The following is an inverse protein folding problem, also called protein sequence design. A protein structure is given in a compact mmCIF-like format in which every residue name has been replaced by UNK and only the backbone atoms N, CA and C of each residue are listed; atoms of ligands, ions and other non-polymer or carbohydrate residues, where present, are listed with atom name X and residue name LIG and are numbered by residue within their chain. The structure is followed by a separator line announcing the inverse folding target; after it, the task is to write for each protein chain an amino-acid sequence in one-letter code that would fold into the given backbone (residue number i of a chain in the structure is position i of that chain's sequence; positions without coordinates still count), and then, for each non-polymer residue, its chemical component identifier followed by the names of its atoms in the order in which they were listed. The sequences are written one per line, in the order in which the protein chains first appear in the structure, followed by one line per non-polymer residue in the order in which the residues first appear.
data_IF_966374427439
#
_entry.id   IF_966374427439
#
_cell.length_a   1.000
_cell.length_b   1.000
_cell.length_c   1.000
_cell.angle_alpha   90.00
_cell.angle_beta   90.00
_cell.angle_gamma   90.00
#
_symmetry.space_group_name_H-M   'P 1'
#
loop_
_entity.id
_entity.type
_entity.pdbx_description
1 polymer ?
#
# COMPACT_ATOMS: atom_id res chain seq x y z
N UNK A 1 12.95 10.52 12.23
CA UNK A 1 12.01 9.70 13.18
C UNK A 1 12.64 8.36 13.22
N UNK A 2 12.16 8.21 14.77
CA UNK A 2 12.65 6.26 15.25
C UNK A 2 11.67 5.36 14.68
N UNK A 3 11.92 4.28 14.62
CA UNK A 3 10.81 3.26 14.01
C UNK A 3 9.77 3.33 15.08
N UNK A 4 10.04 3.78 16.36
CA UNK A 4 8.99 3.53 17.58
C UNK A 4 8.31 4.63 17.21
N UNK A 5 8.89 5.65 17.25
CA UNK A 5 7.65 6.96 16.43
C UNK A 5 6.92 6.89 15.40
N UNK A 6 7.87 6.34 14.32
CA UNK A 6 6.72 5.69 13.32
C UNK A 6 5.87 5.05 13.47
N UNK A 7 5.86 3.97 14.59
CA UNK A 7 5.08 2.89 14.80
C UNK A 7 3.99 3.73 15.10
N UNK A 8 4.07 4.46 16.38
CA UNK A 8 3.00 4.99 17.18
C UNK A 8 2.48 5.89 16.55
N UNK A 9 2.93 7.17 15.45
CA UNK A 9 2.07 7.74 14.61
C UNK A 9 1.29 6.81 13.72
N UNK A 10 1.86 5.87 13.21
CA UNK A 10 0.96 5.03 12.50
C UNK A 10 0.20 4.52 13.11
N UNK A 11 -0.16 3.95 13.75
CA UNK A 11 -0.92 3.22 15.02
C UNK A 11 -2.17 4.44 15.21
N UNK A 12 -1.71 5.62 15.30
CA UNK A 12 -2.68 6.97 15.82
C UNK A 12 -3.71 7.33 14.76
N UNK A 13 -2.25 7.09 13.29
CA UNK A 13 -3.35 8.29 12.62
C UNK A 13 -4.58 6.52 11.40
N UNK A 14 -3.72 5.51 11.64
CA UNK A 14 -5.00 4.38 11.28
C UNK A 14 -5.82 4.51 12.31
N UNK A 15 -5.73 4.38 13.29
CA UNK A 15 -7.38 4.93 13.98
C UNK A 15 -8.06 5.73 13.79
N UNK A 16 -7.30 7.12 13.89
CA UNK A 16 -8.31 8.29 13.71
C UNK A 16 -8.95 8.75 12.17
N UNK A 17 -8.25 7.46 11.30
CA UNK A 17 -8.95 7.46 9.86
C UNK A 17 -10.09 5.98 10.11
N UNK A 18 -10.33 5.68 10.95
CA UNK A 18 -10.91 4.82 11.00
C UNK A 18 -10.56 3.30 10.02
N UNK A 19 -9.52 3.40 9.99
CA UNK A 19 -8.74 2.08 9.21
C UNK A 19 -8.32 0.66 10.17
N UNK A 20 -7.73 1.00 11.52
CA UNK A 20 -7.90 -0.02 12.63
C UNK A 20 -8.59 0.77 13.36
N UNK A 21 -9.25 -0.03 14.32
CA UNK A 21 -10.07 -1.26 14.18
C UNK A 21 -11.09 -1.46 13.16
N UNK A 22 -11.29 -0.42 12.08
CA UNK A 22 -12.26 -0.64 11.25
C UNK A 22 -11.91 -1.19 9.36
N UNK A 23 -11.75 -0.44 8.36
CA UNK A 23 -12.31 -0.87 7.34
C UNK A 23 -10.94 -1.86 7.05
N UNK A 24 -10.18 -1.76 7.33
CA UNK A 24 -8.36 -2.37 7.22
C UNK A 24 -8.04 -3.55 8.45
N UNK A 25 -8.95 -3.51 9.52
CA UNK A 25 -8.52 -4.33 10.40
C UNK A 25 -8.18 -5.77 9.96
N UNK A 26 -8.65 -6.40 9.39
CA UNK A 26 -8.37 -7.99 8.61
C UNK A 26 -7.21 -7.96 7.68
N UNK A 27 -6.59 -6.88 7.77
CA UNK A 27 -5.56 -6.72 6.41
C UNK A 27 -4.12 -6.13 7.67
N UNK A 28 -4.17 -5.18 8.59
CA UNK A 28 -3.79 -4.60 9.46
C UNK A 28 -4.20 -5.06 10.94
N UNK A 29 -3.05 -6.22 11.63
CA UNK A 29 -3.24 -6.16 12.99
C UNK A 29 -3.16 -5.28 13.85
N UNK A 30 -4.20 -4.87 14.80
CA UNK A 30 -4.26 -3.63 15.84
C UNK A 30 -2.91 -3.79 16.67
N UNK A 31 -2.16 -4.94 17.24
CA UNK A 31 -1.08 -4.95 17.58
C UNK A 31 -0.05 -4.97 16.71
N UNK A 32 0.05 -4.34 15.44
CA UNK A 32 1.07 -4.56 14.36
C UNK A 32 2.43 -3.70 14.67
N UNK A 33 3.57 -3.84 14.45
CA UNK A 33 4.38 -3.41 14.40
C UNK A 33 5.31 -3.26 12.88
N UNK A 34 5.89 -2.33 12.56
CA UNK A 34 6.35 -1.89 11.69
C UNK A 34 8.18 -2.54 11.46
N UNK A 35 8.47 -3.30 11.07
CA UNK A 35 9.62 -3.74 10.81
C UNK A 35 10.74 -3.18 9.99
N UNK A 36 10.03 -2.08 8.61
CA UNK A 36 10.78 -1.31 7.90
C UNK A 36 9.86 -0.09 7.69
N UNK A 37 10.68 0.63 7.19
CA UNK A 37 9.96 2.07 6.94
C UNK A 37 10.15 2.30 5.44
N UNK A 38 8.84 2.56 5.16
CA UNK A 38 8.40 2.63 4.09
C UNK A 38 7.89 3.97 3.37
N UNK A 39 9.01 4.28 2.36
CA UNK A 39 9.03 5.66 1.53
C UNK A 39 8.13 5.31 0.29
N UNK A 40 7.21 6.28 0.36
CA UNK A 40 6.55 6.23 -1.08
C UNK A 40 6.30 7.67 -1.19
N UNK A 41 7.07 7.84 -2.51
CA UNK A 41 6.87 9.53 -3.26
C UNK A 41 6.48 9.73 -4.48
N UNK A 42 5.29 10.70 -4.27
CA UNK A 42 4.07 11.10 -5.97
C UNK A 42 5.79 12.37 -6.44
N UNK A 43 6.57 12.27 -7.17
CA UNK A 43 6.82 13.60 -7.91
C UNK A 43 8.01 14.08 -6.85
N UNK A 44 7.69 15.15 -5.79
CA UNK A 44 8.13 15.69 -4.69
C UNK A 44 7.94 15.54 -3.02
N UNK A 45 6.55 14.68 -3.84
CA UNK A 45 5.53 14.97 -2.48
C UNK A 45 5.49 13.59 -2.00
N UNK A 46 6.16 13.39 -0.38
CA UNK A 46 6.09 12.07 0.00
C UNK A 46 4.65 12.01 0.74
N UNK A 47 4.30 10.45 0.41
CA UNK A 47 2.94 9.74 1.86
C UNK A 47 3.71 9.84 3.34
N UNK A 48 2.42 10.45 3.70
CA UNK A 48 2.75 10.35 5.21
C UNK A 48 1.78 10.18 5.91
N UNK A 49 1.48 9.23 6.49
CA UNK A 49 0.21 8.31 7.21
C UNK A 49 -0.92 9.48 6.93
N UNK A 50 -1.50 9.84 5.98
CA UNK A 50 -2.65 10.34 5.78
C UNK A 50 -2.80 11.51 5.16
N UNK A 51 -1.83 12.09 4.84
CA UNK A 51 -1.35 13.63 3.78
C UNK A 51 -2.22 13.49 2.74
N UNK A 52 -2.73 14.58 2.19
CA UNK A 52 -3.75 14.64 1.55
C UNK A 52 -3.46 14.79 -0.32
N UNK A 53 -3.50 14.12 -1.10
CA UNK A 53 -3.37 14.30 -2.44
C UNK A 53 -4.44 14.24 -3.30
N UNK A 54 -3.93 15.18 -4.68
CA UNK A 54 -5.33 15.17 -5.83
C UNK A 54 -5.01 14.15 -6.69
N UNK A 55 -5.48 13.79 -7.25
CA UNK A 55 -5.97 13.01 -8.16
C UNK A 55 -4.75 13.02 -9.47
N UNK A 56 -4.71 14.46 -9.82
CA UNK A 56 -3.82 15.17 -10.56
C UNK A 56 -2.21 14.37 -10.26
N UNK A 57 -2.10 14.59 -9.00
CA UNK A 57 -0.53 14.25 -8.51
C UNK A 57 -0.19 12.72 -8.29
N UNK A 58 -0.82 12.01 -8.83
CA UNK A 58 -0.42 10.70 -8.63
C UNK A 58 -0.76 9.54 -9.97
N UNK A 59 -0.64 10.96 -10.77
CA UNK A 59 -0.91 9.75 -12.40
C UNK A 59 0.31 8.73 -12.69
N UNK A 60 1.29 8.91 -12.19
CA UNK A 60 2.74 7.90 -12.05
C UNK A 60 2.92 7.14 -11.18
N UNK A 61 3.36 6.26 -11.33
CA UNK A 61 3.54 5.36 -10.20
C UNK A 61 4.66 5.89 -9.34
N UNK A 62 4.49 6.22 -7.74
CA UNK A 62 5.59 6.74 -7.27
C UNK A 62 6.78 6.07 -7.17
N UNK A 63 7.89 6.78 -6.68
CA UNK A 63 8.86 6.01 -6.08
C UNK A 63 8.95 5.39 -4.92
N UNK A 64 9.67 4.13 -4.52
CA UNK A 64 9.01 3.50 -3.74
C UNK A 64 10.42 2.91 -3.49
N UNK A 65 10.65 3.31 -1.44
CA UNK A 65 12.28 2.83 -1.15
C UNK A 65 11.95 2.41 0.09
N UNK A 66 12.68 1.51 0.91
CA UNK A 66 12.05 1.24 2.53
C UNK A 66 13.90 0.32 2.63
N UNK A 67 14.09 0.84 3.95
CA UNK A 67 15.41 0.51 5.12
C UNK A 67 14.65 -0.46 6.47
N UNK A 68 15.69 -1.30 6.48
CA UNK A 68 15.09 -2.01 7.49
C UNK A 68 15.89 -1.52 8.92
N UNK A 69 14.80 -1.41 10.26
CA UNK A 69 15.42 -0.89 11.66
C UNK A 69 16.96 -1.71 11.75
N UNK A 70 17.68 -1.02 12.64
CA UNK A 70 19.36 -1.39 12.87
C UNK A 70 19.07 -2.76 13.72
N UNK A 71 17.43 -3.27 14.36
CA UNK A 71 17.55 -4.33 15.53
C UNK A 71 16.77 -5.44 14.61
N UNK A 72 16.33 -5.13 13.19
CA UNK A 72 15.88 -6.36 12.23
C UNK A 72 16.80 -6.88 12.13
N UNK A 73 17.08 -8.45 12.23
CA UNK A 73 17.84 -9.57 12.43
C UNK A 73 17.62 -10.20 11.40
N UNK A 74 17.11 -10.17 10.33
CA UNK A 74 16.70 -10.72 9.17
C UNK A 74 16.38 -9.70 8.26
N UNK A 75 16.91 -9.67 7.09
CA UNK A 75 16.27 -9.67 5.59
C UNK A 75 16.87 -9.15 4.73
N UNK A 76 18.48 -9.06 4.65
CA UNK A 76 19.44 -8.63 3.67
C UNK A 76 19.32 -9.20 1.87
N UNK A 77 18.98 -10.13 1.98
CA UNK A 77 18.74 -11.71 0.98
C UNK A 77 17.29 -11.34 0.25
N UNK A 78 16.26 -11.22 0.74
CA UNK A 78 14.80 -11.60 0.29
C UNK A 78 14.21 -10.41 -0.61
N UNK A 79 12.93 -11.10 -0.65
CA UNK A 79 12.53 -10.22 -1.49
C UNK A 79 10.92 -9.77 -1.08
N UNK A 80 10.29 -8.55 -1.94
CA UNK A 80 9.37 -8.36 -0.77
C UNK A 80 7.83 -8.04 -2.01
N UNK A 81 6.87 -7.58 -1.65
CA UNK A 81 5.59 -7.28 -2.57
C UNK A 81 5.11 -5.98 -1.98
N UNK A 82 4.87 -5.17 -2.84
CA UNK A 82 3.93 -3.94 -2.52
C UNK A 82 2.34 -4.24 -3.09
N UNK A 83 1.97 -3.90 -2.04
CA UNK A 83 0.43 -3.83 -2.59
C UNK A 83 -0.24 -2.18 -2.45
N UNK A 84 -0.69 -1.70 -3.33
CA UNK A 84 -1.46 -0.78 -3.37
C UNK A 84 -2.75 -0.41 -3.71
N UNK A 85 -4.08 -0.43 -2.56
CA UNK A 85 -5.44 -0.83 -2.52
C UNK A 85 -5.88 0.35 -1.95
N UNK A 86 -7.21 0.54 -2.64
CA UNK A 86 -8.24 1.83 -1.85
C UNK A 86 -9.57 1.01 -1.13
N UNK A 87 -9.79 0.78 0.29
CA UNK A 87 -10.69 0.22 0.60
C UNK A 87 -12.04 0.83 0.75
N UNK A 88 -12.30 2.11 -0.12
CA UNK A 88 -13.34 3.08 -0.10
C UNK A 88 -14.31 3.17 -1.72
N UNK A 89 -13.72 2.02 -2.54
CA UNK A 89 -14.10 2.26 -3.88
C UNK A 89 -15.51 1.61 -3.91
N UNK A 90 -16.34 2.05 -4.51
CA UNK A 90 -16.01 3.19 -5.39
C UNK A 90 -15.96 4.87 -4.91
N UNK A 91 -16.98 4.58 -3.45
CA UNK A 91 -17.10 6.01 -3.04
C UNK A 91 -17.23 5.39 -1.14
N UNK A 92 -16.20 6.25 -0.19
CA UNK A 92 -16.58 6.07 1.07
C UNK A 92 -17.73 5.62 2.02
N UNK A 93 -18.90 6.50 1.38
CA UNK A 93 -20.09 6.30 2.21
C UNK A 93 -20.89 4.49 1.51
N UNK A 94 -20.16 3.96 0.35
CA UNK A 94 -20.76 3.29 -0.08
C UNK A 94 -19.50 2.23 -1.12
N UNK A 95 -18.69 1.83 -0.32
CA UNK A 95 -17.94 1.07 -0.57
C UNK A 95 -17.85 -0.09 -1.13
N UNK A 96 -18.77 -0.60 -1.85
CA UNK A 96 -19.22 -1.78 -2.47
C UNK A 96 -18.11 -2.59 -3.28
N UNK A 97 -16.90 -1.79 -4.44
CA UNK A 97 -15.73 -2.30 -4.64
C UNK A 97 -14.70 -2.52 -3.69
N UNK A 98 -14.72 -2.11 -2.22
CA UNK A 98 -13.81 -1.92 -1.52
C UNK A 98 -12.04 -2.91 -1.68
N UNK A 99 -11.43 -1.78 -0.98
CA UNK A 99 -10.04 -2.45 -1.59
C UNK A 99 -9.70 -2.92 -3.02
N UNK A 100 -10.00 -1.89 -4.11
CA UNK A 100 -9.74 -1.57 -5.60
C UNK A 100 -8.50 -1.92 -5.24
N UNK A 101 -7.47 -2.96 -6.62
CA UNK A 101 -6.21 -3.35 -6.25
C UNK A 101 -5.89 -1.97 -7.64
N UNK A 102 -4.83 -1.36 -6.86
CA UNK A 102 -4.18 -0.37 -7.96
C UNK A 102 -2.77 -0.20 -8.44
N UNK A 103 -2.16 -1.27 -7.42
CA UNK A 103 -0.91 -1.94 -7.71
C UNK A 103 -0.26 -3.04 -7.41
N UNK A 104 0.07 -3.83 -7.67
CA UNK A 104 0.84 -5.16 -7.19
C UNK A 104 1.95 -5.37 -8.09
N UNK A 105 3.33 -5.35 -7.25
CA UNK A 105 4.58 -5.50 -7.65
C UNK A 105 5.23 -6.80 -6.66
N UNK A 106 5.56 -7.93 -6.94
CA UNK A 106 6.52 -8.80 -6.75
C UNK A 106 8.00 -8.40 -6.65
N UNK A 107 8.66 -9.30 -5.92
CA UNK A 107 10.47 -9.41 -6.04
C UNK A 107 10.97 -7.73 -6.10
N UNK A 108 10.26 -7.29 -5.14
CA UNK A 108 11.09 -6.14 -4.73
C UNK A 108 12.17 -5.92 -3.61
N UNK A 109 13.11 -5.47 -4.32
CA UNK A 109 14.25 -5.74 -3.38
C UNK A 109 15.36 -4.56 -3.20
N UNK A 110 15.34 -3.96 -1.88
CA UNK A 110 15.32 -2.73 -1.21
C UNK A 110 16.91 -2.23 -1.69
N UNK A 111 16.98 -0.64 -2.52
CA UNK A 111 17.97 0.28 -3.14
C UNK A 111 19.36 -0.09 -2.50
N UNK A 112 19.35 -0.29 -0.82
CA UNK A 112 20.22 -0.04 0.12
C UNK A 112 20.24 1.34 0.51
N UNK A 113 20.59 2.15 1.68
CA UNK A 113 19.72 3.41 2.19
C UNK A 113 18.59 3.75 1.93
N UNK A 114 18.10 4.82 1.56
CA UNK A 114 16.97 5.66 0.71
C UNK A 114 16.98 5.40 -0.72
N UNK A 115 17.63 5.02 -1.40
CA UNK A 115 18.01 4.40 -2.85
C UNK A 115 16.38 3.78 -3.10
N UNK A 116 16.14 4.54 -4.07
CA UNK A 116 14.64 3.45 -4.74
C UNK A 116 14.64 1.86 -4.88
N UNK A 117 13.95 1.23 -4.58
CA UNK A 117 13.57 0.02 -4.37
C UNK A 117 13.50 -0.58 -6.07
N UNK A 118 14.96 -1.88 -6.23
CA UNK A 118 15.17 -1.95 -7.34
C UNK A 118 14.04 -3.43 -7.81
N UNK A 119 12.45 -3.27 -9.00
CA UNK A 119 11.94 -4.19 -9.57
C UNK A 119 12.40 -5.21 -9.69
N UNK A 120 12.96 -6.65 -9.30
CA UNK A 120 13.28 -7.49 -10.61
C UNK A 120 12.35 -8.61 -11.36
N UNK A 121 10.71 -8.29 -10.96
CA UNK A 121 9.73 -8.81 -11.35
C UNK A 121 8.94 -7.91 -12.22
N UNK A 122 8.28 -8.43 -13.78
CA UNK A 122 7.05 -7.38 -13.84
C UNK A 122 6.13 -7.20 -12.95
N UNK A 123 4.99 -5.83 -12.87
CA UNK A 123 4.00 -6.20 -11.72
C UNK A 123 3.15 -7.13 -12.42
N UNK A 124 2.36 -7.18 -11.77
CA UNK A 124 1.50 -8.72 -11.33
C UNK A 124 0.29 -7.87 -11.67
N UNK A 125 0.07 -6.62 -11.23
CA UNK A 125 -0.92 -5.78 -11.31
C UNK A 125 -0.46 -4.43 -12.07
N UNK A 126 -0.72 -3.63 -13.10
CA UNK A 126 -0.04 -2.77 -13.30
C UNK A 126 -0.70 -1.14 -12.71
N UNK A 127 0.24 -0.67 -12.67
CA UNK A 127 -0.11 0.32 -12.08
C UNK A 127 -1.61 1.55 -12.72
N UNK A 128 -2.25 1.64 -11.79
CA UNK A 128 -3.36 2.55 -12.28
C UNK A 128 -3.59 4.01 -10.85
N UNK A 129 -3.59 4.89 -10.94
CA UNK A 129 -3.13 6.18 -10.83
C UNK A 129 -4.68 5.92 -9.51
N UNK A 130 -4.65 6.37 -8.43
CA UNK A 130 -5.94 7.20 -7.94
C UNK A 130 -7.13 7.76 -8.87
N UNK A 131 -7.98 7.52 -8.61
CA UNK A 131 -9.17 8.33 -9.56
C UNK A 131 -10.85 8.56 -8.72
N UNK A 132 -10.68 8.79 -7.98
CA UNK A 132 -11.75 9.17 -7.16
C UNK A 132 -12.70 10.60 -8.02
N UNK A 133 -14.07 10.17 -8.11
CA UNK A 133 -14.55 11.31 -8.69
C UNK A 133 -14.88 12.46 -7.98
N UNK A 134 -15.01 13.75 -8.82
CA UNK A 134 -15.22 15.04 -7.87
C UNK A 134 -15.98 15.69 -6.58
N UNK A 135 -17.01 14.59 -6.70
CA UNK A 135 -17.87 14.58 -5.94
C UNK A 135 -18.16 13.70 -5.22
N UNK A 136 -16.96 12.79 -4.99
CA UNK A 136 -16.62 11.72 -4.07
C UNK A 136 -15.72 12.17 -2.64
N UNK A 137 -15.57 12.34 -1.48
CA UNK A 137 -15.17 12.66 -0.12
C UNK A 137 -13.84 11.86 -0.72
N UNK A 138 -12.52 12.41 -0.32
CA UNK A 138 -11.18 11.76 -0.55
C UNK A 138 -11.21 10.06 0.16
N UNK A 139 -10.55 9.12 -0.84
CA UNK A 139 -10.74 7.79 -0.64
C UNK A 139 -9.18 7.70 0.15
N UNK A 140 -8.99 7.19 0.61
CA UNK A 140 -7.82 6.45 1.49
C UNK A 140 -6.89 5.19 0.23
N UNK A 141 -5.95 5.38 0.45
CA UNK A 141 -5.21 4.71 -0.44
C UNK A 141 -3.94 3.93 0.38
N UNK A 142 -4.12 2.41 0.83
CA UNK A 142 -2.84 2.04 1.57
C UNK A 142 -1.65 1.23 0.55
N UNK A 143 -0.33 1.64 1.34
CA UNK A 143 0.44 1.35 0.56
C UNK A 143 1.18 -0.28 1.66
N UNK A 144 1.16 -1.25 1.39
CA UNK A 144 1.23 -2.24 2.43
C UNK A 144 2.59 -3.19 1.49
N UNK A 145 4.19 -2.97 2.63
CA UNK A 145 4.90 -3.87 2.31
C UNK A 145 5.14 -5.31 2.76
N UNK A 146 4.93 -6.05 2.16
CA UNK A 146 5.09 -7.99 2.74
C UNK A 146 6.53 -8.42 2.05
N UNK A 147 6.86 -9.07 2.95
CA UNK A 147 8.39 -10.09 3.22
C UNK A 147 7.15 -10.94 2.18
N UNK A 148 7.71 -11.55 1.15
CA UNK A 148 7.72 -12.79 0.95
C UNK A 148 8.51 -14.01 0.67
N UNK A 149 7.49 -15.57 0.90
CA UNK A 149 8.19 -16.40 1.29
C UNK A 149 9.36 -16.56 0.49
N UNK A 150 9.91 -17.87 0.61
CA UNK A 150 11.03 -17.98 -0.02
C UNK A 150 10.71 -19.11 -1.45
N UNK A 151 10.90 -19.06 -2.82
CA UNK A 151 10.56 -19.31 -3.98
C UNK A 151 8.89 -18.86 -4.09
N UNK A 152 8.44 -17.96 -3.45
CA UNK A 152 7.24 -17.34 -4.48
C UNK A 152 7.28 -16.80 -5.49
N UNK A 153 6.19 -18.04 -6.54
CA UNK A 153 5.92 -17.14 -7.62
C UNK A 153 4.60 -17.16 -7.88
N UNK A 154 4.25 -15.29 -8.87
CA UNK A 154 2.90 -16.00 -8.99
C UNK A 154 2.97 -14.80 -10.26
N UNK A 155 1.49 -15.09 -10.98
CA UNK A 155 1.27 -14.05 -12.00
C UNK A 155 -0.23 -13.21 -11.92
N UNK A 156 -0.31 -12.88 -13.01
CA UNK A 156 -1.35 -11.68 -13.35
C UNK A 156 -3.22 -12.70 -12.62
N UNK A 157 -3.11 -14.08 -13.03
CA UNK A 157 -3.97 -14.85 -12.75
C UNK A 157 -4.30 -15.13 -11.14
N UNK A 158 -2.95 -14.99 -10.57
CA UNK A 158 -3.02 -15.10 -8.65
C UNK A 158 -3.92 -13.94 -8.37
N UNK A 159 -3.84 -12.73 -8.92
CA UNK A 159 -4.50 -11.71 -8.17
C UNK A 159 -5.32 -11.19 -9.15
N UNK A 160 -6.17 -12.26 -9.62
CA UNK A 160 -7.31 -12.08 -10.69
C UNK A 160 -7.45 -11.72 -11.89
N UNK A 161 -6.13 -11.33 -12.70
CA UNK A 161 -5.82 -10.81 -14.08
C UNK A 161 -5.73 -9.13 -13.73
N UNK A 162 -5.76 -8.53 -15.48
CA UNK A 162 -5.22 -7.19 -15.62
C UNK A 162 -6.91 -6.11 -16.07
N UNK A 163 -7.86 -7.10 -16.08
CA UNK A 163 -8.93 -6.07 -16.82
C UNK A 163 -9.88 -4.94 -15.51
N UNK A 164 -10.18 -4.00 -16.14
CA UNK A 164 -10.50 -3.13 -15.26
C UNK A 164 -11.83 -3.65 -13.83
N UNK A 165 -12.79 -4.26 -14.71
CA UNK A 165 -13.65 -4.82 -13.14
C UNK A 165 -12.91 -5.75 -12.52
N UNK A 166 -11.99 -6.48 -12.90
CA UNK A 166 -10.93 -7.80 -11.73
C UNK A 166 -10.13 -6.60 -10.95
N UNK A 167 -9.90 -5.92 -10.93
CA UNK A 167 -9.16 -4.95 -9.52
C UNK A 167 -10.23 -4.65 -8.61
N UNK A 168 -11.68 -4.61 -9.14
CA UNK A 168 -12.52 -4.50 -7.78
C UNK A 168 -12.49 -5.50 -6.59
N UNK A 169 -12.71 -5.11 -5.25
CA UNK A 169 -13.21 -6.14 -4.33
C UNK A 169 -11.90 -7.26 -4.04
N UNK A 170 -11.07 -6.66 -4.76
CA UNK A 170 -9.69 -7.76 -4.11
C UNK A 170 -9.48 -8.00 -2.56
N UNK A 171 -9.03 -9.33 -2.42
CA UNK A 171 -8.89 -9.66 -0.59
C UNK A 171 -7.91 -9.67 -0.33
N UNK A 172 -7.20 -8.26 0.06
CA UNK A 172 -5.39 -8.34 0.29
C UNK A 172 -5.14 -9.56 1.61
N UNK A 173 -6.23 -9.44 2.64
CA UNK A 173 -5.94 -9.74 3.57
C UNK A 173 -6.10 -11.31 3.29
N UNK A 174 -6.91 -12.38 2.73
CA UNK A 174 -6.74 -13.79 2.17
C UNK A 174 -5.78 -13.89 1.41
N UNK A 175 -5.76 -13.00 0.33
CA UNK A 175 -4.73 -12.96 -0.57
C UNK A 175 -3.20 -12.70 0.40
N UNK A 176 -2.93 -12.52 1.11
CA UNK A 176 -1.62 -12.46 2.19
C UNK A 176 -1.24 -13.72 2.82
N UNK A 177 -2.55 -14.10 3.38
CA UNK A 177 -2.16 -15.22 4.19
C UNK A 177 -2.38 -16.76 3.14
N UNK A 178 -2.70 -16.93 1.92
CA UNK A 178 -2.87 -17.81 1.07
C UNK A 178 -1.45 -17.87 0.43
N UNK A 179 -0.59 -16.76 0.15
CA UNK A 179 0.76 -16.78 0.01
C UNK A 179 1.97 -16.71 1.00
N UNK A 180 1.45 -16.73 2.07
CA UNK A 180 2.68 -16.58 2.92
C UNK A 180 3.25 -15.20 3.26
N UNK A 181 2.50 -14.48 3.00
CA UNK A 181 2.91 -13.14 2.62
C UNK A 181 2.98 -12.54 4.22
N UNK A 182 4.13 -11.45 4.69
CA UNK A 182 4.15 -10.85 5.98
C UNK A 182 4.15 -9.65 5.95
N UNK A 183 3.48 -9.26 6.41
CA UNK A 183 3.46 -7.34 6.66
C UNK A 183 4.73 -7.00 7.07
N UNK A 184 5.17 -6.26 6.79
CA UNK A 184 6.43 -5.33 7.48
C UNK A 184 6.60 -4.01 7.37
N UNK A 185 5.93 -3.22 6.57
CA UNK A 185 5.00 -2.03 6.45
C UNK A 185 4.06 -1.37 5.85
N UNK A 186 3.97 -0.93 6.56
CA UNK A 186 2.09 0.32 5.84
C UNK A 186 2.80 1.61 6.14
N UNK A 187 2.09 2.38 4.79
CA UNK A 187 1.96 3.69 4.91
C UNK A 187 0.86 3.77 3.87
N UNK A 188 0.06 5.10 4.50
CA UNK A 188 -1.05 5.45 3.97
C UNK A 188 -1.00 7.26 3.15
N UNK A 189 -2.17 7.59 2.51
CA UNK A 189 -2.55 8.69 2.14
C UNK A 189 -4.12 8.96 1.95
N UNK A 190 -4.61 10.25 1.75
CA UNK A 190 -5.71 10.40 1.34
C UNK A 190 -5.72 11.26 -0.22
N UNK A 191 -7.31 11.10 -0.95
CA UNK A 191 -6.49 11.05 -2.11
C UNK A 191 -8.16 11.60 -2.65
N UNK A 192 -8.08 13.10 -3.20
CA UNK A 192 -9.18 13.45 -3.77
C UNK A 192 -9.63 13.90 -5.35
N UNK A 193 -10.58 13.87 -6.19
CA UNK A 193 -10.70 14.51 -7.27
C UNK A 193 -10.12 15.94 -7.42
N UNK A 194 -9.92 15.87 -8.53
CA UNK A 194 -8.90 17.47 -8.71
C UNK A 194 -9.84 18.74 -8.68
N UNK A 195 -10.79 18.41 -8.63
CA UNK A 195 -12.53 19.54 -8.72
C UNK A 195 -13.09 19.27 -7.11
N UNK A 196 -12.07 18.36 -6.50
CA UNK A 196 -12.93 18.09 -5.55
C UNK A 196 -12.71 19.46 -4.07
N UNK A 197 -13.90 20.02 -4.03
CA UNK A 197 -13.88 20.91 -3.48
C UNK A 197 -14.24 21.41 -1.62
N UNK A 198 -14.14 20.32 -1.30
CA UNK A 198 -14.38 20.11 0.15
C UNK A 198 -15.32 20.95 0.95
#
# INVERSE_FOLDING_TARGET
MSLEDYSKALADSLAKANLVPGSAAGLIPADFRPTTKLEVVFGDKAVNLGNFFRAGECKQAPAVSFAFAPEATDDAGGSYMLILTDPDAPTPDDPKFAFWRHWVVAGLRPGGGDAVARLTKPALTEYLGPGPKDDSKPHRYLFLLFREPEGLALTKENVGGEEFVQRRSFKPAEFAEKHGLKLVSVNWMTCAGDGWTG
#
